data_IF_383781491685
#
_entry.id   IF_383781491685
#
_cell.length_a   1.000
_cell.length_b   1.000
_cell.length_c   1.000
_cell.angle_alpha   90.00
_cell.angle_beta   90.00
_cell.angle_gamma   90.00
#
_symmetry.space_group_name_H-M   'P 1'
#
loop_
_entity.id
_entity.type
_entity.pdbx_description
1 polymer ?
#
# COMPACT_ATOMS: atom_id res chain seq x y z
N UNK A 1 4.86 -19.56 23.41
CA UNK A 1 4.56 -17.98 22.77
C UNK A 1 3.91 -17.00 23.46
N UNK A 2 4.80 -16.34 23.83
CA UNK A 2 4.36 -14.56 24.72
C UNK A 2 3.07 -14.23 24.34
N UNK A 3 1.77 -14.42 24.74
CA UNK A 3 0.62 -13.84 24.39
C UNK A 3 0.46 -12.35 25.34
N UNK A 4 0.35 -11.37 24.57
CA UNK A 4 0.79 -9.90 24.52
C UNK A 4 -0.98 -9.41 25.33
N UNK A 5 -0.87 -9.03 26.48
CA UNK A 5 -2.01 -9.12 27.38
C UNK A 5 -2.78 -7.80 26.91
N UNK A 6 -1.80 -6.65 26.53
CA UNK A 6 -1.67 -5.29 25.85
C UNK A 6 -1.82 -5.30 24.13
N UNK A 7 -2.44 -4.23 23.39
CA UNK A 7 -2.54 -3.59 21.88
C UNK A 7 -1.49 -2.32 22.32
N UNK A 8 -0.75 -2.70 21.39
CA UNK A 8 -0.53 -3.00 20.06
C UNK A 8 -0.07 -4.66 20.35
N UNK A 9 0.57 -4.98 21.37
CA UNK A 9 1.57 -6.46 21.21
C UNK A 9 2.79 -6.07 20.33
N UNK A 10 3.61 -6.91 20.83
CA UNK A 10 5.21 -6.70 20.37
C UNK A 10 5.74 -5.41 20.13
N UNK A 11 5.37 -5.28 22.27
CA UNK A 11 6.31 -3.70 22.73
C UNK A 11 7.95 -4.43 22.38
N UNK A 12 8.72 -2.88 21.93
CA UNK A 12 10.19 -3.26 22.77
C UNK A 12 10.22 -3.50 24.07
N UNK A 13 10.99 -4.56 24.33
CA UNK A 13 11.60 -5.09 25.73
C UNK A 13 13.34 -5.27 25.36
N UNK A 14 13.86 -4.27 25.88
CA UNK A 14 15.66 -4.34 25.41
C UNK A 14 16.37 -5.13 25.76
N UNK A 15 16.11 -5.83 27.00
CA UNK A 15 16.80 -7.17 27.14
C UNK A 15 16.92 -8.45 26.28
N UNK A 16 15.43 -8.51 25.91
CA UNK A 16 14.80 -9.56 24.96
C UNK A 16 15.44 -9.34 23.21
N UNK A 17 15.01 -8.08 23.26
CA UNK A 17 14.86 -7.64 21.74
C UNK A 17 16.70 -7.40 21.48
N UNK A 18 17.16 -6.90 22.02
CA UNK A 18 18.74 -6.78 22.04
C UNK A 18 19.41 -8.65 22.09
N UNK A 19 19.01 -9.26 22.56
CA UNK A 19 19.33 -10.51 22.21
C UNK A 19 19.28 -10.91 21.35
N UNK A 20 17.80 -10.80 20.73
CA UNK A 20 17.59 -11.42 19.44
C UNK A 20 18.53 -10.59 18.12
N UNK A 21 18.72 -9.29 18.55
CA UNK A 21 19.43 -8.23 17.70
C UNK A 21 19.64 -7.15 18.32
N UNK A 22 21.13 -6.39 17.94
CA UNK A 22 21.97 -5.47 18.44
C UNK A 22 21.37 -4.22 18.11
N UNK A 23 20.41 -4.46 16.78
CA UNK A 23 19.87 -2.92 16.48
C UNK A 23 19.08 -3.30 15.50
N UNK A 24 18.42 -2.30 16.23
CA UNK A 24 16.65 -1.99 15.89
C UNK A 24 16.68 -0.52 15.22
N UNK A 25 15.90 -0.47 14.13
CA UNK A 25 15.73 0.51 13.60
C UNK A 25 14.34 1.39 13.32
N UNK A 26 14.40 2.92 13.74
CA UNK A 26 13.07 3.32 13.33
C UNK A 26 12.77 3.23 12.01
N UNK A 27 11.27 3.13 11.62
CA UNK A 27 10.73 3.01 10.58
C UNK A 27 10.25 4.84 10.18
N UNK A 28 11.08 5.48 10.04
CA UNK A 28 10.64 7.22 10.24
C UNK A 28 9.11 7.55 9.15
N UNK A 29 9.84 6.77 8.27
CA UNK A 29 8.57 6.94 6.52
C UNK A 29 7.07 6.44 7.19
N UNK A 30 6.84 6.02 8.08
CA UNK A 30 5.52 5.38 8.07
C UNK A 30 5.24 5.60 9.70
N UNK A 31 6.34 5.94 10.54
CA UNK A 31 5.78 6.09 12.08
C UNK A 31 5.42 7.60 11.97
N UNK A 32 5.42 8.62 11.35
CA UNK A 32 5.64 10.43 11.62
C UNK A 32 4.35 10.59 10.62
N UNK A 33 3.39 11.27 11.48
CA UNK A 33 3.45 11.20 12.92
C UNK A 33 3.06 9.71 13.61
N UNK A 34 3.36 9.97 14.98
CA UNK A 34 3.35 8.61 16.00
C UNK A 34 2.32 8.03 15.28
N UNK A 35 2.20 6.66 15.52
CA UNK A 35 1.00 5.80 15.23
C UNK A 35 -0.09 5.86 16.40
N UNK A 36 -0.98 5.70 16.16
CA UNK A 36 -2.79 5.18 17.05
C UNK A 36 -2.23 3.29 17.61
N UNK A 37 -2.38 2.82 18.83
CA UNK A 37 -2.74 1.68 19.05
C UNK A 37 -2.84 0.94 17.79
N UNK A 38 -4.27 0.97 17.69
CA UNK A 38 -4.54 0.29 16.71
C UNK A 38 -4.19 0.18 15.56
N UNK A 39 -3.05 1.42 15.03
CA UNK A 39 -2.37 1.27 13.80
C UNK A 39 -1.07 0.33 14.10
N UNK A 40 -0.36 0.99 15.15
CA UNK A 40 0.91 -0.20 15.75
C UNK A 40 0.34 -1.78 15.91
N UNK A 41 -0.66 -1.95 16.40
CA UNK A 41 -1.46 -3.21 16.16
C UNK A 41 -1.18 -4.26 15.24
N UNK A 42 -1.81 -3.46 14.08
CA UNK A 42 -1.94 -3.85 12.81
C UNK A 42 -0.27 -4.19 11.94
N UNK A 43 -0.01 -2.87 11.91
CA UNK A 43 1.09 -3.24 11.39
C UNK A 43 2.40 -4.05 11.64
N UNK A 44 2.04 -3.86 13.24
CA UNK A 44 3.25 -5.07 13.88
C UNK A 44 3.42 -6.89 13.76
N UNK A 45 1.25 -6.95 13.83
CA UNK A 45 1.31 -8.23 13.62
C UNK A 45 1.10 -8.94 12.51
N UNK A 46 0.77 -7.73 10.95
CA UNK A 46 0.45 -8.11 10.12
C UNK A 46 1.53 -7.71 8.87
N UNK A 47 1.91 -6.41 9.19
CA UNK A 47 3.13 -6.55 7.96
C UNK A 47 4.42 -6.98 8.18
N UNK A 48 4.62 -7.32 9.31
CA UNK A 48 5.92 -8.04 10.36
C UNK A 48 5.73 -9.63 10.05
N UNK A 49 4.16 -10.33 9.58
CA UNK A 49 4.40 -11.69 9.45
C UNK A 49 3.99 -11.52 8.04
N UNK A 50 3.42 -10.54 7.30
CA UNK A 50 3.88 -10.50 5.48
C UNK A 50 5.35 -10.61 5.51
N UNK A 51 6.73 -9.90 5.88
CA UNK A 51 8.04 -10.21 5.77
C UNK A 51 8.27 -11.52 6.20
N UNK A 52 8.25 -12.16 6.73
CA UNK A 52 8.59 -13.34 6.63
C UNK A 52 8.08 -14.37 6.17
N UNK A 53 6.81 -14.21 6.23
CA UNK A 53 6.12 -15.05 5.35
C UNK A 53 6.49 -14.86 3.55
N UNK A 54 6.66 -14.13 2.94
CA UNK A 54 6.91 -13.43 1.47
C UNK A 54 8.63 -14.05 1.67
N UNK A 55 9.78 -13.48 2.32
CA UNK A 55 11.01 -14.04 2.82
C UNK A 55 11.35 -16.12 2.71
N UNK A 56 10.39 -16.34 3.36
CA UNK A 56 10.20 -18.10 4.01
C UNK A 56 9.80 -18.51 2.25
N UNK A 57 8.58 -17.87 1.61
CA UNK A 57 7.96 -18.14 0.61
C UNK A 57 9.31 -18.19 -0.77
N UNK A 58 9.77 -16.95 -0.78
CA UNK A 58 11.23 -17.55 -1.84
C UNK A 58 12.54 -17.87 -1.26
N UNK A 59 12.51 -18.25 -0.21
CA UNK A 59 13.87 -18.58 0.23
C UNK A 59 14.93 -17.44 0.31
N UNK A 60 14.61 -16.30 0.34
CA UNK A 60 15.46 -15.59 0.43
C UNK A 60 16.85 -16.17 0.74
N UNK A 61 18.01 -15.97 -0.13
CA UNK A 61 19.01 -16.18 0.30
C UNK A 61 19.92 -15.62 1.89
N UNK A 62 19.78 -14.52 2.02
CA UNK A 62 20.32 -13.84 3.19
C UNK A 62 19.83 -13.24 4.17
N UNK A 63 18.31 -13.25 3.92
CA UNK A 63 17.26 -12.94 4.98
C UNK A 63 15.84 -13.18 5.67
N UNK A 64 15.70 -13.80 6.66
CA UNK A 64 14.29 -14.17 6.73
C UNK A 64 12.90 -13.29 6.91
N UNK A 65 13.17 -12.25 6.22
CA UNK A 65 11.88 -11.31 6.28
C UNK A 65 12.64 -9.99 8.18
N UNK A 66 11.86 -9.60 8.28
CA UNK A 66 11.66 -8.29 9.44
C UNK A 66 11.65 -8.55 10.64
N UNK A 67 11.80 -8.28 11.64
CA UNK A 67 11.02 -8.45 12.43
C UNK A 67 10.74 -6.78 13.30
N UNK A 68 9.55 -6.80 13.95
CA UNK A 68 9.00 -5.14 14.31
C UNK A 68 8.60 -5.12 15.81
N UNK A 69 8.75 -4.12 16.43
CA UNK A 69 8.81 -4.16 17.46
C UNK A 69 8.11 -2.48 17.54
N UNK A 70 6.53 -2.78 18.43
CA UNK A 70 6.02 -1.09 18.57
C UNK A 70 6.77 -0.20 20.09
N UNK A 71 7.21 0.80 19.38
CA UNK A 71 7.81 1.44 20.83
C UNK A 71 7.41 2.92 20.39
N UNK A 72 6.94 3.41 21.62
CA UNK A 72 6.36 4.89 21.79
C UNK A 72 5.22 6.01 20.27
N UNK A 73 5.13 5.10 19.14
CA UNK A 73 4.06 5.30 18.40
C UNK A 73 4.84 5.02 17.19
N UNK A 74 6.07 4.25 17.32
CA UNK A 74 6.80 4.11 16.17
C UNK A 74 7.03 2.66 15.67
N UNK A 75 7.43 1.83 15.03
CA UNK A 75 7.70 1.07 14.23
C UNK A 75 9.57 0.73 14.62
N UNK A 76 9.83 -0.19 14.97
CA UNK A 76 10.93 -0.25 15.27
C UNK A 76 11.13 -2.31 14.72
N UNK A 77 12.41 -2.00 13.51
CA UNK A 77 12.05 -3.17 12.79
C UNK A 77 14.04 -3.30 13.06
N UNK A 78 14.25 -4.79 12.79
CA UNK A 78 15.64 -5.51 12.51
C UNK A 78 15.45 -6.25 11.42
N UNK A 79 16.12 -6.64 10.76
CA UNK A 79 16.85 -7.79 9.91
C UNK A 79 17.14 -9.26 10.35
N UNK A 80 16.51 -10.29 10.02
CA UNK A 80 16.31 -11.61 10.61
C UNK A 80 17.75 -12.22 9.46
N UNK A 81 18.55 -11.77 9.73
CA UNK A 81 19.36 -12.51 8.77
C UNK A 81 20.45 -13.91 8.62
N UNK A 82 20.19 -13.91 7.79
CA UNK A 82 21.04 -15.71 7.28
C UNK A 82 22.02 -15.67 7.73
N UNK A 83 22.80 -16.34 9.24
CA UNK A 83 24.28 -15.93 9.68
C UNK A 83 25.19 -17.49 8.74
N UNK A 84 25.15 -18.45 8.73
CA UNK A 84 25.70 -19.18 7.83
C UNK A 84 25.71 -19.03 6.49
N UNK A 85 27.17 -19.48 6.09
CA UNK A 85 26.92 -19.92 4.27
C UNK A 85 25.86 -21.18 3.94
N UNK A 86 26.14 -22.08 5.11
CA UNK A 86 25.70 -23.31 4.42
C UNK A 86 24.53 -23.25 4.18
N UNK A 87 23.19 -22.17 4.92
CA UNK A 87 22.20 -21.78 4.90
C UNK A 87 22.15 -20.82 3.53
N UNK A 88 22.60 -19.95 3.32
CA UNK A 88 22.75 -18.72 2.32
C UNK A 88 22.75 -20.03 1.47
N UNK A 89 24.06 -20.75 1.12
CA UNK A 89 23.81 -21.33 -0.30
C UNK A 89 22.70 -22.64 -0.52
N UNK A 90 22.17 -23.06 0.48
CA UNK A 90 20.56 -23.93 0.94
C UNK A 90 19.82 -22.68 -0.54
N UNK A 91 19.67 -22.18 0.58
CA UNK A 91 18.31 -21.11 0.21
C UNK A 91 18.43 -20.14 -1.53
N UNK A 92 19.48 -19.77 -1.39
CA UNK A 92 19.90 -19.76 -2.92
C UNK A 92 19.64 -20.75 -3.84
N UNK A 93 19.84 -22.39 -3.73
CA UNK A 93 19.30 -23.20 -4.98
C UNK A 93 17.82 -22.91 -4.53
N UNK A 94 16.82 -22.91 -3.87
CA UNK A 94 15.52 -22.64 -3.67
C UNK A 94 14.68 -21.35 -3.79
N UNK A 95 15.51 -20.49 -4.11
CA UNK A 95 15.30 -18.87 -4.88
C UNK A 95 15.14 -19.18 -6.05
N UNK A 96 16.02 -19.87 -6.43
CA UNK A 96 16.23 -19.75 -7.84
C UNK A 96 14.92 -20.77 -8.58
N UNK A 97 14.52 -21.60 -8.05
CA UNK A 97 13.36 -21.91 -8.31
C UNK A 97 12.11 -21.41 -8.16
N UNK A 98 12.30 -20.88 -6.76
CA UNK A 98 10.74 -20.46 -6.12
C UNK A 98 10.47 -18.98 -6.47
N UNK A 99 11.82 -17.77 -7.12
CA UNK A 99 11.04 -17.28 -7.86
C UNK A 99 10.83 -17.66 -9.71
N UNK A 100 11.42 -18.54 -10.32
CA UNK A 100 10.48 -18.39 -11.65
C UNK A 100 9.16 -18.50 -11.62
N UNK A 101 8.33 -19.07 -11.26
CA UNK A 101 6.80 -18.63 -11.92
C UNK A 101 6.34 -16.74 -12.11
N UNK A 102 7.04 -15.99 -11.34
CA UNK A 102 7.32 -14.50 -11.51
C UNK A 102 7.53 -13.99 -12.49
N UNK A 103 8.88 -14.77 -13.24
CA UNK A 103 9.71 -14.26 -14.26
C UNK A 103 9.19 -14.90 -15.56
N UNK A 104 8.48 -15.98 -15.46
CA UNK A 104 7.64 -16.58 -16.36
C UNK A 104 6.57 -16.07 -16.69
N UNK A 105 5.47 -15.78 -15.57
CA UNK A 105 4.28 -15.26 -15.67
C UNK A 105 4.01 -14.95 -15.06
N UNK A 106 4.13 -13.02 -14.63
CA UNK A 106 4.20 -12.00 -13.46
C UNK A 106 2.81 -11.79 -13.67
N UNK A 107 2.41 -11.34 -15.12
CA UNK A 107 1.11 -11.21 -15.22
C UNK A 107 0.06 -11.94 -14.47
N UNK A 108 0.09 -13.96 -15.31
CA UNK A 108 -0.87 -14.47 -14.32
C UNK A 108 -1.39 -14.58 -12.60
N UNK A 109 0.35 -14.53 -11.83
CA UNK A 109 0.31 -14.64 -10.66
C UNK A 109 -0.24 -13.21 -10.08
N UNK A 110 0.10 -12.26 -10.47
CA UNK A 110 -0.29 -10.96 -10.06
C UNK A 110 -1.79 -11.18 -10.07
N UNK A 111 -2.43 -11.12 -11.34
CA UNK A 111 -4.03 -11.23 -11.80
C UNK A 111 -4.53 -12.04 -10.49
N UNK A 112 -3.98 -13.13 -10.47
CA UNK A 112 -4.37 -13.92 -9.72
C UNK A 112 -4.85 -13.32 -8.31
N UNK A 113 -3.41 -12.84 -7.61
CA UNK A 113 -3.61 -12.55 -6.23
C UNK A 113 -5.01 -11.44 -6.23
N UNK A 114 -4.43 -10.63 -7.03
CA UNK A 114 -5.49 -9.24 -7.90
C UNK A 114 -7.00 -9.90 -7.38
N UNK A 115 -7.43 -11.03 -8.25
CA UNK A 115 -8.72 -11.81 -8.29
C UNK A 115 -9.44 -12.58 -6.69
N UNK A 116 -7.90 -13.20 -6.06
CA UNK A 116 -8.21 -13.66 -4.92
C UNK A 116 -8.31 -12.78 -3.94
N UNK A 117 -7.91 -11.61 -3.96
CA UNK A 117 -8.31 -10.47 -2.50
C UNK A 117 -9.23 -9.66 -3.11
N UNK A 118 -9.39 -9.38 -4.45
CA UNK A 118 -10.98 -8.38 -4.70
C UNK A 118 -12.02 -9.58 -4.10
N UNK A 119 -12.06 -10.92 -4.48
CA UNK A 119 -12.99 -11.87 -4.07
C UNK A 119 -13.11 -11.54 -2.46
N UNK A 120 -12.03 -11.57 -1.79
CA UNK A 120 -12.51 -11.50 -0.09
C UNK A 120 -12.65 -10.48 0.46
N UNK A 121 -12.51 -9.31 -0.21
CA UNK A 121 -13.53 -8.05 -0.33
C UNK A 121 -14.83 -7.59 -0.87
N UNK A 122 -14.62 -8.08 -1.86
CA UNK A 122 -16.38 -7.99 -2.03
C UNK A 122 -17.50 -8.85 -0.85
N UNK A 123 -16.89 -9.94 -0.40
CA UNK A 123 -17.43 -10.86 0.52
C UNK A 123 -17.46 -9.98 1.52
N UNK A 124 -16.56 -9.48 2.12
CA UNK A 124 -16.25 -9.00 3.26
C UNK A 124 -18.04 -7.94 3.48
N UNK A 125 -17.73 -7.06 2.06
CA UNK A 125 -18.72 -5.94 1.67
C UNK A 125 -20.56 -6.73 1.54
N UNK A 126 -20.90 -7.85 1.84
CA UNK A 126 -21.96 -8.41 1.80
C UNK A 126 -22.70 -8.52 2.49
N UNK A 127 -22.25 -8.54 4.22
CA UNK A 127 -22.55 -8.15 5.20
C UNK A 127 -23.52 -6.56 5.35
N UNK A 128 -24.74 -6.50 5.78
CA UNK A 128 -25.48 -4.94 6.09
C UNK A 128 -25.12 -4.62 7.70
N UNK A 129 -24.20 -4.06 7.71
CA UNK A 129 -24.13 -4.01 8.75
C UNK A 129 -24.74 -3.00 9.70
N UNK A 130 -25.73 -2.07 9.10
CA UNK A 130 -26.75 -1.66 10.29
C UNK A 130 -28.13 -2.50 10.51
N UNK A 131 -27.80 -4.08 10.20
CA UNK A 131 -29.09 -5.29 10.64
C UNK A 131 -28.07 -6.06 10.80
N UNK A 132 -26.96 -6.21 11.10
CA UNK A 132 -26.03 -7.60 11.63
C UNK A 132 -26.43 -7.73 13.08
N UNK A 133 -26.01 -8.99 13.50
CA UNK A 133 -26.44 -8.93 14.58
C UNK A 133 -24.98 -9.13 15.71
N UNK A 134 -24.64 -9.02 16.99
CA UNK A 134 -23.46 -9.36 17.35
C UNK A 134 -22.60 -10.38 16.49
N UNK A 135 -23.18 -11.16 16.54
CA UNK A 135 -22.39 -12.71 16.04
C UNK A 135 -22.00 -12.26 14.89
N UNK A 136 -23.04 -12.31 13.27
CA UNK A 136 -22.48 -12.04 12.13
C UNK A 136 -21.29 -10.66 11.97
N UNK A 137 -21.68 -9.67 12.88
CA UNK A 137 -20.86 -8.83 13.47
C UNK A 137 -19.12 -8.98 14.01
N UNK A 138 -18.92 -9.86 15.13
CA UNK A 138 -17.70 -11.01 15.14
C UNK A 138 -16.89 -11.58 14.10
N UNK A 139 -17.63 -12.57 13.28
CA UNK A 139 -17.54 -13.44 12.32
C UNK A 139 -17.06 -12.55 11.10
N UNK A 140 -18.06 -11.59 10.85
CA UNK A 140 -16.91 -11.03 9.60
C UNK A 140 -15.96 -9.56 10.17
N UNK A 141 -15.85 -9.32 11.88
CA UNK A 141 -14.36 -8.83 12.01
C UNK A 141 -13.27 -9.89 11.85
N UNK A 142 -13.58 -11.19 12.13
CA UNK A 142 -12.78 -12.02 12.17
C UNK A 142 -12.09 -12.34 10.91
N UNK A 143 -12.93 -12.55 9.87
CA UNK A 143 -12.38 -12.78 8.42
C UNK A 143 -12.19 -11.50 7.86
N UNK A 144 -12.31 -10.58 7.88
CA UNK A 144 -11.40 -9.10 7.95
C UNK A 144 -10.15 -9.06 8.70
N UNK A 145 -10.37 -9.63 9.89
CA UNK A 145 -8.81 -9.73 10.51
C UNK A 145 -7.44 -11.02 9.05
N UNK A 146 -8.23 -11.79 8.94
CA UNK A 146 -7.87 -13.12 7.93
C UNK A 146 -7.25 -12.33 6.50
N UNK A 147 -8.34 -11.49 6.10
CA UNK A 147 -8.15 -11.03 5.04
C UNK A 147 -6.64 -9.47 4.99
N UNK A 148 -6.95 -9.25 5.79
CA UNK A 148 -5.25 -8.31 6.20
C UNK A 148 -4.59 -8.79 6.28
N UNK A 149 -4.42 -9.87 6.78
CA UNK A 149 -3.03 -10.84 7.28
C UNK A 149 -2.96 -11.36 5.40
N UNK A 150 -3.90 -11.97 4.86
CA UNK A 150 -3.08 -12.56 3.63
C UNK A 150 -3.18 -11.30 2.26
N UNK A 151 -3.49 -10.40 3.05
CA UNK A 151 -3.11 -9.08 2.24
C UNK A 151 -1.78 -8.78 2.42
N UNK A 152 -1.57 -8.66 3.14
CA UNK A 152 0.40 -8.64 3.16
C UNK A 152 0.87 -9.55 3.35
N UNK A 153 0.81 -11.01 2.99
CA UNK A 153 1.01 -12.05 2.44
C UNK A 153 1.10 -11.75 1.03
N UNK A 154 0.34 -11.56 0.19
CA UNK A 154 0.28 -11.21 -1.19
C UNK A 154 1.47 -10.05 -1.09
N UNK A 155 0.92 -8.99 -0.30
CA UNK A 155 2.11 -8.04 -0.54
C UNK A 155 3.45 -7.85 -0.86
N UNK A 156 3.92 -8.83 0.59
CA UNK A 156 5.37 -8.78 0.85
C UNK A 156 5.81 -10.09 -0.06
N UNK A 157 5.49 -11.00 -0.54
CA UNK A 157 5.41 -11.90 -1.51
C UNK A 157 5.51 -11.03 -3.28
N UNK A 158 4.72 -10.56 -3.62
CA UNK A 158 5.16 -10.03 -4.45
C UNK A 158 5.94 -8.75 -4.34
N UNK A 159 6.58 -8.28 -3.67
CA UNK A 159 7.26 -7.03 -3.02
C UNK A 159 8.90 -7.93 -3.20
N UNK A 160 9.04 -8.66 -2.50
CA UNK A 160 10.51 -9.26 -2.76
C UNK A 160 10.50 -9.96 -3.71
N UNK A 161 9.58 -10.32 -4.26
CA UNK A 161 9.27 -11.34 -6.14
C UNK A 161 9.83 -9.86 -7.10
N UNK A 162 9.89 -8.95 -7.06
CA UNK A 162 9.99 -7.65 -8.08
C UNK A 162 10.90 -7.10 -7.86
N UNK A 163 11.46 -6.32 -5.89
CA UNK A 163 12.68 -5.77 -5.67
C UNK A 163 13.33 -6.70 -5.90
N UNK A 164 13.64 -8.19 -5.45
CA UNK A 164 15.20 -8.74 -5.54
C UNK A 164 15.79 -8.72 -7.33
N UNK A 165 14.86 -8.95 -7.98
CA UNK A 165 15.27 -8.76 -9.27
C UNK A 165 15.85 -7.35 -9.57
N UNK A 166 15.13 -6.37 -9.59
CA UNK A 166 15.87 -4.99 -9.48
C UNK A 166 17.09 -4.92 -9.03
N UNK A 167 17.02 -4.82 -8.03
CA UNK A 167 18.45 -5.30 -6.76
C UNK A 167 19.38 -5.61 -8.07
N UNK A 168 19.33 -7.13 -8.34
CA UNK A 168 20.18 -8.03 -9.32
C UNK A 168 20.34 -6.93 -10.14
N UNK A 169 19.38 -6.99 -11.23
CA UNK A 169 19.57 -6.20 -12.43
C UNK A 169 20.34 -4.51 -12.36
N UNK A 170 20.58 -3.89 -10.96
CA UNK A 170 20.91 -2.66 -10.82
C UNK A 170 22.18 -3.02 -10.78
N UNK A 171 22.70 -4.10 -9.64
CA UNK A 171 24.20 -4.71 -9.41
C UNK A 171 24.77 -4.99 -11.20
N UNK A 172 23.73 -5.37 -11.72
CA UNK A 172 24.65 -5.54 -13.04
C UNK A 172 24.86 -4.31 -14.18
N UNK A 173 23.96 -3.80 -13.72
CA UNK A 173 24.00 -2.41 -14.53
C UNK A 173 25.80 -1.33 -13.70
N UNK A 174 25.51 -1.79 -12.30
CA UNK A 174 27.24 -0.81 -12.15
C UNK A 174 28.14 -1.72 -12.43
N UNK A 175 27.75 -3.36 -12.31
CA UNK A 175 29.37 -3.68 -13.09
C UNK A 175 30.15 -3.47 -14.01
N UNK A 176 28.40 -4.11 -15.24
CA UNK A 176 29.06 -3.94 -16.79
C UNK A 176 28.98 -2.46 -17.28
N UNK A 177 28.24 -1.25 -16.68
CA UNK A 177 27.97 -0.29 -17.47
C UNK A 177 28.42 0.76 -16.84
N UNK A 178 28.48 1.00 -15.58
CA UNK A 178 29.45 1.54 -14.59
C UNK A 178 27.92 3.09 -13.92
N UNK A 179 26.49 2.17 -13.79
CA UNK A 179 25.19 3.18 -13.88
C UNK A 179 24.86 2.50 -12.91
N UNK A 180 24.16 3.25 -11.76
CA UNK A 180 23.54 2.74 -10.91
C UNK A 180 21.81 3.55 -10.90
N UNK A 181 21.62 3.20 -9.54
CA UNK A 181 19.83 4.18 -9.19
C UNK A 181 20.09 5.42 -9.40
N UNK A 182 21.20 6.19 -9.20
CA UNK A 182 21.38 7.36 -9.52
C UNK A 182 21.17 7.77 -10.87
N UNK A 183 21.62 7.31 -12.05
CA UNK A 183 21.30 7.80 -13.14
C UNK A 183 20.25 8.01 -14.09
N UNK A 184 20.35 8.71 -14.61
CA UNK A 184 19.01 8.76 -15.16
C UNK A 184 19.05 7.48 -16.80
N UNK A 185 19.68 7.38 -17.09
CA UNK A 185 19.59 6.41 -18.32
C UNK A 185 19.26 4.74 -17.17
N UNK A 186 19.44 4.39 -15.65
CA UNK A 186 18.64 3.27 -14.69
C UNK A 186 17.48 3.72 -15.14
N UNK A 187 16.90 5.29 -14.75
CA UNK A 187 15.93 5.35 -14.34
C UNK A 187 14.82 5.59 -15.65
N UNK A 188 15.39 5.56 -16.97
CA UNK A 188 14.39 5.38 -18.26
C UNK A 188 14.70 3.91 -18.38
N UNK A 189 15.16 3.02 -17.97
CA UNK A 189 15.30 1.22 -18.32
C UNK A 189 14.33 0.87 -17.14
N UNK A 190 13.80 1.50 -16.00
CA UNK A 190 12.90 0.89 -14.99
C UNK A 190 11.75 2.16 -14.57
N UNK A 191 11.69 3.06 -15.79
CA UNK A 191 10.12 4.38 -15.66
C UNK A 191 8.74 3.31 -15.46
N UNK A 192 8.79 1.71 -15.71
CA UNK A 192 7.73 1.11 -15.55
C UNK A 192 6.63 0.99 -16.14
N UNK A 193 5.70 0.48 -16.08
CA UNK A 193 4.41 0.77 -16.86
C UNK A 193 3.08 1.09 -16.12
N UNK A 194 2.07 1.30 -16.75
CA UNK A 194 0.65 2.04 -16.23
C UNK A 194 0.16 1.06 -14.37
N UNK A 195 -0.13 1.57 -14.14
CA UNK A 195 -0.54 0.63 -12.59
C UNK A 195 -1.98 1.68 -11.95
N UNK A 196 -2.78 1.13 -10.96
CA UNK A 196 -4.03 1.38 -10.58
C UNK A 196 -3.80 2.65 -10.06
N UNK A 197 -2.52 3.46 -9.41
CA UNK A 197 -2.38 4.46 -8.91
C UNK A 197 -2.44 5.85 -9.79
N UNK A 198 -1.79 5.41 -11.07
CA UNK A 198 -1.79 6.60 -11.77
C UNK A 198 -3.05 6.48 -12.77
N UNK A 199 -3.88 5.08 -12.69
CA UNK A 199 -5.13 4.91 -13.19
C UNK A 199 -6.03 5.93 -12.68
N UNK A 200 -5.67 5.78 -10.87
CA UNK A 200 -6.65 6.63 -10.02
C UNK A 200 -6.18 8.16 -10.26
N UNK A 201 -5.31 8.64 -10.76
CA UNK A 201 -4.85 10.06 -10.62
C UNK A 201 -5.05 10.39 -12.64
N UNK A 202 -5.43 9.84 -13.32
CA UNK A 202 -5.94 9.54 -14.38
C UNK A 202 -7.38 10.21 -14.62
N UNK A 203 -7.70 9.56 -13.41
CA UNK A 203 -9.53 9.62 -13.11
C UNK A 203 -9.93 10.91 -13.08
N UNK A 204 -9.16 11.08 -11.89
CA UNK A 204 -8.99 12.81 -10.94
C UNK A 204 -8.85 13.72 -11.78
N UNK A 205 -7.88 13.70 -13.30
CA UNK A 205 -7.46 14.53 -14.08
C UNK A 205 -8.89 14.83 -14.79
N UNK A 206 -9.55 13.35 -15.09
CA UNK A 206 -11.01 14.07 -16.28
C UNK A 206 -12.11 14.26 -15.18
N UNK A 207 -12.25 13.88 -14.35
CA UNK A 207 -13.02 15.36 -13.02
C UNK A 207 -12.42 16.68 -13.31
N UNK A 208 -11.20 16.92 -13.21
CA UNK A 208 -11.11 18.30 -13.46
C UNK A 208 -11.01 18.91 -14.67
N UNK A 209 -11.07 17.90 -16.07
CA UNK A 209 -11.75 18.37 -17.50
C UNK A 209 -13.15 18.60 -17.36
N UNK A 210 -13.75 18.12 -17.37
CA UNK A 210 -15.18 17.92 -16.57
C UNK A 210 -15.87 18.97 -16.57
N UNK A 211 -15.03 19.45 -15.14
CA UNK A 211 -15.79 20.71 -14.01
C UNK A 211 -15.19 21.92 -15.02
N UNK A 212 -13.97 21.83 -15.47
CA UNK A 212 -14.37 23.11 -16.77
C UNK A 212 -15.40 23.11 -17.69
N UNK A 213 -15.67 21.94 -18.17
CA UNK A 213 -16.92 21.74 -19.20
C UNK A 213 -18.50 22.10 -18.85
N UNK A 214 -18.21 21.69 -17.46
CA UNK A 214 -19.76 21.73 -16.47
C UNK A 214 -19.82 23.37 -15.98
N UNK A 215 -18.97 24.19 -16.21
CA UNK A 215 -18.79 25.35 -15.45
C UNK A 215 -18.69 25.63 -13.97
N UNK A 216 -18.31 24.73 -13.75
CA UNK A 216 -18.01 24.52 -11.98
C UNK A 216 -16.22 24.39 -11.75
N UNK A 217 -15.42 25.05 -12.86
CA UNK A 217 -14.08 25.29 -12.11
C UNK A 217 -13.99 26.23 -11.21
N UNK A 218 -14.68 27.41 -11.35
CA UNK A 218 -14.06 28.99 -10.42
C UNK A 218 -15.01 28.24 -9.07
N UNK A 219 -15.79 27.38 -8.99
CA UNK A 219 -16.53 26.73 -7.92
C UNK A 219 -15.12 26.46 -7.41
N UNK A 220 -14.45 25.21 -7.53
CA UNK A 220 -13.16 24.68 -7.47
C UNK A 220 -12.24 25.25 -6.92
N UNK A 221 -11.76 26.13 -7.80
CA UNK A 221 -10.68 27.54 -7.00
C UNK A 221 -10.74 28.17 -6.40
N UNK A 222 -12.07 28.72 -6.39
CA UNK A 222 -12.20 29.46 -5.13
C UNK A 222 -12.96 29.10 -3.76
N UNK A 223 -13.27 27.87 -3.82
CA UNK A 223 -13.43 26.74 -2.66
C UNK A 223 -12.49 26.32 -1.62
N UNK A 224 -12.28 26.70 0.02
CA UNK A 224 -11.69 25.94 0.45
C UNK A 224 -11.80 24.25 0.33
N UNK A 225 -10.68 23.41 0.76
CA UNK A 225 -11.55 21.82 0.74
C UNK A 225 -12.62 21.13 1.14
N UNK A 226 -12.76 21.82 2.61
CA UNK A 226 -14.21 21.26 3.06
C UNK A 226 -15.14 22.20 2.52
N UNK A 227 -15.37 22.62 1.42
CA UNK A 227 -16.62 23.58 1.23
C UNK A 227 -17.04 23.21 0.02
N UNK A 228 -15.99 22.64 -0.87
CA UNK A 228 -15.96 22.09 -2.24
C UNK A 228 -17.44 21.35 -2.27
N UNK A 229 -17.79 20.40 -1.26
CA UNK A 229 -18.70 19.19 -1.65
C UNK A 229 -20.08 19.96 -1.46
N UNK A 230 -20.07 20.64 -0.35
CA UNK A 230 -20.97 22.02 0.09
C UNK A 230 -21.76 22.68 -0.86
N UNK A 231 -20.97 23.35 -1.88
CA UNK A 231 -21.00 24.00 -3.22
C UNK A 231 -21.35 23.53 -3.77
N UNK A 232 -20.66 22.58 -4.32
CA UNK A 232 -21.40 21.33 -5.66
C UNK A 232 -22.62 20.91 -5.80
N UNK A 233 -22.92 20.64 -3.91
CA UNK A 233 -24.50 20.29 -4.04
C UNK A 233 -25.80 21.51 -3.71
N UNK A 234 -25.01 22.71 -3.97
CA UNK A 234 -25.94 23.86 -4.06
C UNK A 234 -26.55 23.66 -6.03
N UNK A 235 -26.28 23.39 -6.28
CA UNK A 235 -26.85 23.46 -8.11
C UNK A 235 -26.55 21.98 -8.33
N UNK A 236 -28.06 21.77 -9.92
CA UNK A 236 -28.08 20.87 -10.19
C UNK A 236 -27.15 20.21 -11.38
N UNK A 237 -25.95 20.55 -12.14
CA UNK A 237 -24.72 20.08 -12.62
C UNK A 237 -23.97 19.80 -11.12
N UNK A 238 -23.94 20.36 -10.29
CA UNK A 238 -22.78 19.73 -9.57
C UNK A 238 -23.22 18.64 -8.50
N UNK A 239 -24.75 18.50 -8.33
CA UNK A 239 -25.09 17.13 -7.80
C UNK A 239 -24.74 16.07 -8.84
N UNK A 240 -25.16 16.27 -10.10
CA UNK A 240 -24.72 15.51 -11.29
C UNK A 240 -23.50 14.90 -11.10
N UNK A 241 -22.17 16.12 -11.02
CA UNK A 241 -20.66 15.56 -10.71
C UNK A 241 -20.33 15.10 -9.79
N UNK A 242 -21.37 15.22 -8.35
CA UNK A 242 -21.02 14.52 -6.96
C UNK A 242 -21.17 12.90 -7.16
N UNK A 243 -22.27 12.93 -8.15
CA UNK A 243 -22.72 11.50 -8.19
C UNK A 243 -22.02 10.68 -8.96
N UNK A 244 -21.71 11.12 -10.14
CA UNK A 244 -20.03 10.46 -10.50
C UNK A 244 -19.20 10.43 -10.04
N UNK A 245 -18.72 11.24 -9.22
CA UNK A 245 -17.99 11.50 -8.53
C UNK A 245 -17.68 10.32 -7.18
N UNK A 246 -18.69 9.91 -6.51
CA UNK A 246 -19.07 9.21 -5.64
C UNK A 246 -18.96 7.85 -6.56
N UNK A 247 -19.58 7.69 -7.60
CA UNK A 247 -19.88 6.33 -8.29
C UNK A 247 -17.90 5.48 -8.23
N UNK A 248 -17.53 6.90 -8.76
CA UNK A 248 -15.68 6.46 -8.85
C UNK A 248 -15.28 6.23 -7.25
N UNK A 249 -15.17 7.17 -6.42
CA UNK A 249 -15.00 6.75 -5.30
C UNK A 249 -15.38 5.61 -4.72
N UNK A 250 -16.58 4.72 -4.70
CA UNK A 250 -16.90 3.57 -4.14
C UNK A 250 -16.04 2.46 -5.18
N UNK A 251 -15.86 2.72 -6.16
CA UNK A 251 -14.83 1.45 -7.05
C UNK A 251 -13.75 1.37 -6.46
N UNK A 252 -12.82 2.92 -6.40
CA UNK A 252 -11.41 3.12 -5.81
C UNK A 252 -11.13 3.79 -5.12
N UNK A 253 -12.19 4.69 -4.09
CA UNK A 253 -11.91 5.25 -3.25
C UNK A 253 -11.48 5.01 -1.49
N UNK A 254 -11.29 3.39 -1.42
CA UNK A 254 -10.79 2.75 -0.59
C UNK A 254 -9.46 3.00 -0.35
N UNK A 255 -8.99 3.65 -0.46
CA UNK A 255 -8.15 4.25 0.30
C UNK A 255 -7.95 5.56 0.97
N UNK A 256 -6.98 5.68 1.73
CA UNK A 256 -6.86 6.53 2.69
C UNK A 256 -5.33 7.08 2.97
N UNK A 257 -5.06 8.35 3.48
CA UNK A 257 -3.95 9.07 3.57
C UNK A 257 -2.23 8.04 4.08
N UNK A 258 -3.02 7.59 5.19
CA UNK A 258 -1.81 6.68 6.15
C UNK A 258 -2.91 5.53 5.77
N UNK A 259 -2.06 4.55 5.38
CA UNK A 259 -2.97 3.09 4.77
C UNK A 259 -3.52 2.15 5.86
N UNK A 260 -3.10 2.59 7.00
CA UNK A 260 -3.40 1.65 8.23
C UNK A 260 -3.83 2.38 9.66
N UNK A 261 -4.03 3.81 9.49
CA UNK A 261 -4.68 4.86 10.26
C UNK A 261 -6.22 4.87 10.43
N UNK A 262 -6.54 3.87 11.02
CA UNK A 262 -8.50 3.41 11.07
C UNK A 262 -8.89 4.27 12.15
N UNK A 263 -8.51 5.51 12.52
CA UNK A 263 -9.34 6.38 12.66
C UNK A 263 -9.55 8.00 11.83
N UNK A 264 -8.80 7.73 10.65
CA UNK A 264 -8.93 8.11 9.40
C UNK A 264 -9.90 8.24 8.06
N UNK A 265 -10.49 8.79 7.64
CA UNK A 265 -11.50 8.66 6.76
C UNK A 265 -10.88 7.86 5.26
N UNK A 266 -11.36 6.57 4.80
CA UNK A 266 -10.98 6.56 3.60
C UNK A 266 -11.64 7.66 2.68
N UNK A 267 -11.26 8.00 1.47
CA UNK A 267 -11.93 8.92 0.30
C UNK A 267 -13.61 8.51 0.38
N UNK A 268 -13.88 7.31 0.52
CA UNK A 268 -15.31 6.86 0.38
C UNK A 268 -16.35 7.49 1.60
N UNK A 269 -15.60 7.54 2.36
CA UNK A 269 -16.03 8.13 3.61
C UNK A 269 -16.24 9.62 3.74
N UNK A 270 -15.27 10.63 3.36
CA UNK A 270 -14.96 11.83 3.27
C UNK A 270 -14.09 12.05 1.81
N UNK A 271 -14.93 12.57 0.73
CA UNK A 271 -14.13 12.88 -0.77
C UNK A 271 -12.89 14.13 -0.57
N UNK A 272 -12.94 14.66 0.29
CA UNK A 272 -12.44 15.79 0.48
C UNK A 272 -10.98 15.76 -0.27
N UNK A 273 -10.17 14.88 0.17
CA UNK A 273 -8.77 14.42 -0.40
C UNK A 273 -8.58 14.58 -2.08
N UNK A 274 -9.83 13.34 -1.88
CA UNK A 274 -9.54 13.12 -3.60
C UNK A 274 -10.39 14.39 -4.79
N UNK A 275 -11.31 15.63 -3.68
CA UNK A 275 -12.02 16.45 -4.64
C UNK A 275 -10.60 17.73 -4.67
N UNK A 276 -9.63 17.79 -3.69
CA UNK A 276 -8.68 18.50 -3.70
C UNK A 276 -7.51 18.13 -4.65
N UNK A 277 -7.51 16.95 -4.87
CA UNK A 277 -6.49 16.41 -6.31
C UNK A 277 -7.36 16.60 -7.62
N UNK A 278 -8.76 17.03 -7.43
CA UNK A 278 -9.30 17.43 -9.00
C UNK A 278 -9.07 18.90 -9.16
N UNK A 279 -8.94 19.73 -7.65
CA UNK A 279 -8.57 21.30 -7.64
C UNK A 279 -7.08 21.56 -7.77
N UNK A 280 -6.83 20.75 -7.98
CA UNK A 280 -4.91 21.01 -8.06
C UNK A 280 -4.49 20.50 -9.78
N UNK A 281 -5.50 19.54 -10.26
CA UNK A 281 -5.20 19.45 -11.74
C UNK A 281 -6.46 20.79 -12.11
N UNK A 282 -7.42 21.24 -11.78
CA UNK A 282 -7.53 22.07 -12.51
C UNK A 282 -6.60 23.86 -12.24
N UNK A 283 -5.72 23.58 -11.34
CA UNK A 283 -4.62 24.94 -11.21
C UNK A 283 -4.11 24.36 -12.12
N UNK A 284 -3.76 23.65 -12.43
CA UNK A 284 -2.17 23.02 -12.97
C UNK A 284 -2.57 23.10 -14.57
N UNK A 285 -3.77 22.92 -14.99
CA UNK A 285 -3.79 22.81 -16.70
C UNK A 285 -3.17 21.57 -17.63
N UNK A 286 -3.27 21.54 -18.51
CA UNK A 286 -2.56 21.03 -19.86
C UNK A 286 -3.15 19.44 -20.04
N UNK A 287 -2.09 18.58 -20.00
CA UNK A 287 -2.51 17.47 -20.45
C UNK A 287 -2.13 16.47 -19.11
N UNK A 288 -2.23 15.01 -19.33
CA UNK A 288 -1.46 14.42 -18.12
C UNK A 288 -0.56 14.09 -18.12
N UNK A 289 0.38 14.78 -17.22
CA UNK A 289 1.66 15.21 -17.06
C UNK A 289 2.65 13.57 -17.56
N UNK A 290 2.02 12.18 -16.83
CA UNK A 290 2.53 11.40 -17.04
C UNK A 290 2.12 10.96 -18.54
N UNK A 291 1.52 10.90 -19.09
CA UNK A 291 1.39 10.48 -20.73
C UNK A 291 2.76 11.33 -21.28
N UNK A 292 2.34 12.32 -21.08
CA UNK A 292 3.22 13.46 -21.74
C UNK A 292 4.99 12.99 -21.74
N UNK A 293 5.36 12.38 -20.07
CA UNK A 293 6.66 12.46 -20.11
C UNK A 293 7.19 10.80 -20.39
N UNK A 294 5.91 9.40 -20.58
CA UNK A 294 6.24 8.42 -21.25
C UNK A 294 5.99 8.14 -22.76
N UNK A 295 5.42 9.18 -22.93
CA UNK A 295 5.44 9.15 -25.22
C UNK A 295 6.73 9.53 -25.37
#
# INVERSE_FOLDING_TARGET
MKVYDVVPGLEFEPERDFAQSPAWFLDGTHSVPPWTPMFGWFWVNFCRHGMQYGAEKLSLPTVKGWDWRFHRGGGYLTLLLVKSEEEKQRREVEFRKAIMPLIEDYDGVWGGFVKEILGRYAQLKTLDLDQATNIELLDNFEETINTCRRMWEIHMYMMYGTYTPYILFENMCRELAGIDDTSPLFHNLVSGFDNKVFQVDRRLWEFSKRAREDGLAELFLESKPAEIQGRLQASPKGKAFLNDFMAFMNEDGWRMQRMSEMNMPTWVEDPTPALVNVKQFLQKGGGFNLDEERA
#
